data_IF_614889214189
#
_entry.id   IF_614889214189
#
_cell.length_a   1.000
_cell.length_b   1.000
_cell.length_c   1.000
_cell.angle_alpha   90.00
_cell.angle_beta   90.00
_cell.angle_gamma   90.00
#
_symmetry.space_group_name_H-M   'P 1'
#
loop_
_entity.id
_entity.type
_entity.pdbx_description
1 polymer ?
#
# COMPACT_ATOMS: atom_id res chain seq x y z
N UNK A 1 15.80 9.99 24.55
CA UNK A 1 15.09 9.57 24.40
C UNK A 1 15.80 8.08 24.11
N UNK A 2 16.02 6.79 24.95
CA UNK A 2 16.00 5.71 25.17
C UNK A 2 14.93 5.07 24.37
N UNK A 3 14.94 4.46 22.73
CA UNK A 3 13.77 3.81 22.13
C UNK A 3 14.14 2.26 22.41
N UNK A 4 13.24 2.26 23.33
CA UNK A 4 12.74 0.46 23.87
C UNK A 4 12.10 -0.36 23.00
N UNK A 5 12.14 0.22 21.48
CA UNK A 5 11.73 -1.06 20.74
C UNK A 5 12.04 -1.80 20.29
N UNK A 6 11.58 -3.30 20.29
CA UNK A 6 12.58 -4.50 19.84
C UNK A 6 12.73 -4.64 18.08
N UNK A 7 11.94 -3.73 17.32
CA UNK A 7 11.76 -3.75 16.50
C UNK A 7 11.80 -2.11 15.73
N UNK A 8 12.51 -2.07 14.78
CA UNK A 8 13.02 -0.89 13.66
C UNK A 8 11.43 -0.36 13.00
N UNK A 9 11.49 1.36 13.02
CA UNK A 9 10.56 2.03 12.24
C UNK A 9 10.54 1.00 10.99
N UNK A 10 11.38 0.42 10.33
CA UNK A 10 11.48 0.08 8.96
C UNK A 10 11.18 -1.13 9.44
N UNK A 11 11.21 -2.14 10.50
CA UNK A 11 10.30 -3.64 10.25
C UNK A 11 9.16 -3.15 10.27
N UNK A 12 8.90 -2.53 11.47
CA UNK A 12 7.27 -2.22 11.81
C UNK A 12 6.25 -1.66 10.35
N UNK A 13 6.89 -1.03 9.89
CA UNK A 13 6.25 -0.28 8.37
C UNK A 13 6.44 -1.44 7.45
N UNK A 14 7.39 -2.25 7.51
CA UNK A 14 7.24 -3.56 5.98
C UNK A 14 6.28 -4.72 6.97
N UNK A 15 6.18 -4.95 8.03
CA UNK A 15 4.96 -5.62 8.75
C UNK A 15 3.56 -4.97 8.83
N UNK A 16 3.45 -3.74 8.75
CA UNK A 16 2.29 -3.26 9.01
C UNK A 16 1.72 -2.91 7.25
N UNK A 17 2.83 -2.77 6.33
CA UNK A 17 2.24 -2.80 4.74
C UNK A 17 2.37 -4.20 4.19
N UNK A 18 2.91 -5.80 4.74
CA UNK A 18 2.31 -7.26 4.66
C UNK A 18 1.31 -7.60 5.39
N UNK A 19 0.83 -6.95 6.82
CA UNK A 19 -0.48 -6.52 7.23
C UNK A 19 -1.04 -5.49 7.95
N UNK A 20 -1.80 -4.72 7.10
CA UNK A 20 -2.09 -3.31 7.53
C UNK A 20 -3.51 -3.58 8.44
N UNK A 21 -4.33 -4.67 7.83
CA UNK A 21 -5.77 -5.29 8.76
C UNK A 21 -6.52 -5.80 7.44
N UNK A 22 -6.03 -7.23 7.52
CA UNK A 22 -6.71 -8.18 6.44
C UNK A 22 -5.83 -8.01 5.17
N UNK A 23 -6.13 -7.89 4.12
CA UNK A 23 -5.61 -7.55 2.75
C UNK A 23 -4.07 -6.77 2.12
N UNK A 24 -3.29 -7.66 2.97
CA UNK A 24 -1.89 -6.73 2.91
C UNK A 24 -1.68 -6.12 1.41
N UNK A 25 -0.97 -5.04 1.76
CA UNK A 25 -1.04 -3.91 0.60
C UNK A 25 0.38 -4.87 -0.29
N UNK A 26 1.15 -5.32 -0.08
CA UNK A 26 1.70 -6.50 -1.16
C UNK A 26 1.02 -7.07 -1.96
N UNK A 27 0.08 -7.74 -1.60
CA UNK A 27 -0.93 -8.68 -2.62
C UNK A 27 -1.26 -7.53 -3.80
N UNK A 28 -1.38 -6.44 -3.34
CA UNK A 28 -1.95 -6.11 -4.67
C UNK A 28 -0.43 -4.68 -5.56
N UNK A 29 0.19 -4.63 -4.82
CA UNK A 29 1.49 -3.60 -5.25
C UNK A 29 2.63 -4.04 -5.12
N UNK A 30 2.80 -6.33 -4.81
CA UNK A 30 4.18 -6.49 -4.52
C UNK A 30 4.88 -5.89 -3.37
N UNK A 31 6.34 -5.61 -4.20
CA UNK A 31 7.20 -4.31 -3.41
C UNK A 31 6.89 -2.96 -2.96
N UNK A 32 5.72 -2.78 -4.01
CA UNK A 32 5.60 -1.01 -3.92
C UNK A 32 6.31 0.08 -5.16
N UNK A 33 7.36 -1.11 -5.54
CA UNK A 33 8.75 0.03 -6.50
C UNK A 33 8.05 -0.28 -7.70
N UNK A 34 7.02 -0.77 -8.53
CA UNK A 34 6.89 -1.24 -9.34
C UNK A 34 5.20 -1.21 -9.80
N UNK A 35 4.65 -0.72 -10.68
CA UNK A 35 3.36 -1.29 -11.59
C UNK A 35 3.27 -3.03 -11.62
N UNK A 36 1.82 -3.52 -10.80
CA UNK A 36 1.59 -4.82 -10.83
C UNK A 36 0.71 -5.08 -11.09
N UNK A 37 0.23 -6.32 -11.98
CA UNK A 37 -1.42 -6.37 -13.05
C UNK A 37 -1.94 -7.50 -11.54
N UNK A 38 -2.80 -6.52 -11.05
CA UNK A 38 -3.43 -7.54 -10.43
C UNK A 38 -4.53 -8.77 -10.54
N UNK A 39 -5.42 -7.85 -12.10
CA UNK A 39 -5.72 -9.53 -12.91
C UNK A 39 -6.28 -8.79 -14.52
N UNK A 40 -6.54 -9.98 -14.55
CA UNK A 40 -7.04 -9.68 -16.29
C UNK A 40 -8.47 -10.34 -16.37
N UNK A 41 -8.84 -9.77 -16.59
CA UNK A 41 -10.90 -10.11 -16.85
C UNK A 41 -11.05 -9.59 -18.16
N UNK A 42 -12.56 -10.22 -18.63
CA UNK A 42 -13.16 -9.92 -19.77
C UNK A 42 -14.59 -9.04 -19.02
N UNK A 43 -14.66 -8.08 -20.22
CA UNK A 43 -16.13 -7.41 -19.56
C UNK A 43 -17.26 -7.47 -19.93
N UNK A 44 -18.37 -6.86 -19.99
CA UNK A 44 -19.31 -7.36 -20.30
C UNK A 44 -19.57 -7.72 -22.24
N UNK A 45 -18.80 -6.98 -22.81
CA UNK A 45 -18.62 -6.29 -24.35
C UNK A 45 -18.00 -7.70 -24.61
N UNK A 46 -17.13 -9.02 -23.71
CA UNK A 46 -16.12 -9.52 -23.97
C UNK A 46 -14.97 -9.07 -24.21
N UNK A 47 -14.27 -7.52 -24.21
CA UNK A 47 -13.03 -7.04 -24.37
C UNK A 47 -12.11 -7.74 -22.71
N UNK A 48 -11.13 -7.74 -23.27
CA UNK A 48 -10.37 -7.88 -22.30
C UNK A 48 -9.51 -6.65 -21.45
N UNK A 49 -9.83 -6.53 -20.11
CA UNK A 49 -9.45 -5.09 -19.45
C UNK A 49 -8.61 -5.77 -18.35
N UNK A 50 -7.43 -5.21 -17.94
CA UNK A 50 -6.62 -5.27 -17.28
C UNK A 50 -6.77 -4.45 -15.99
N UNK A 51 -6.77 -4.85 -14.48
CA UNK A 51 -6.09 -4.44 -13.72
C UNK A 51 -5.19 -4.23 -13.62
N UNK A 52 -4.77 -2.93 -13.23
CA UNK A 52 -2.80 -2.79 -12.19
C UNK A 52 -3.14 -1.61 -11.40
N UNK A 53 -2.18 -1.67 -10.47
CA UNK A 53 -1.90 -0.84 -9.56
C UNK A 53 -0.41 -0.20 -9.56
N UNK A 54 -0.29 0.81 -9.44
CA UNK A 54 1.08 2.05 -9.64
C UNK A 54 1.73 1.26 -8.38
N UNK A 55 2.97 2.29 -8.87
CA UNK A 55 4.38 2.00 -7.78
C UNK A 55 3.96 3.44 -6.97
N UNK A 56 4.40 2.70 -5.72
CA UNK A 56 3.95 3.79 -4.61
C UNK A 56 4.98 4.18 -3.77
N UNK A 57 6.01 3.89 -3.92
CA UNK A 57 7.19 4.44 -3.07
C UNK A 57 7.39 5.51 -3.68
N UNK A 58 7.12 6.67 -5.06
CA UNK A 58 7.44 7.75 -5.58
C UNK A 58 6.46 8.61 -5.33
N UNK A 59 5.22 8.12 -4.07
CA UNK A 59 4.41 9.18 -4.23
C UNK A 59 4.40 9.78 -2.93
N UNK A 60 3.91 11.62 -3.32
CA UNK A 60 3.65 12.49 -1.99
C UNK A 60 3.11 12.33 -0.66
N UNK A 61 3.30 12.12 0.35
CA UNK A 61 3.05 12.06 1.78
C UNK A 61 1.54 12.25 1.52
N UNK A 62 1.03 13.33 1.46
CA UNK A 62 -0.48 13.78 1.49
C UNK A 62 -1.30 13.45 0.05
N UNK A 63 -0.61 12.37 -0.63
CA UNK A 63 -1.15 11.68 -1.75
C UNK A 63 -1.73 10.63 -1.10
N UNK A 64 -0.75 9.62 -0.60
CA UNK A 64 -0.69 8.29 0.49
C UNK A 64 -1.46 8.66 1.29
N UNK A 65 -2.00 9.45 2.00
CA UNK A 65 -2.77 9.37 3.14
C UNK A 65 -4.29 9.99 2.63
N UNK A 66 -4.48 10.29 1.77
CA UNK A 66 -5.46 10.51 0.89
C UNK A 66 -5.86 9.52 0.46
N UNK A 67 -5.51 8.33 -0.38
CA UNK A 67 -5.83 7.35 -0.69
C UNK A 67 -6.35 6.34 0.98
N UNK A 68 -5.30 6.58 1.55
CA UNK A 68 -5.50 5.36 3.07
C UNK A 68 -6.80 5.35 3.64
N UNK A 69 -6.94 6.93 3.82
CA UNK A 69 -8.47 7.54 4.38
C UNK A 69 -9.41 7.53 3.55
N UNK A 70 -9.08 7.71 2.17
CA UNK A 70 -10.45 7.49 1.67
C UNK A 70 -11.63 6.50 1.85
N UNK A 71 -12.99 6.15 2.22
CA UNK A 71 -13.57 5.13 2.11
C UNK A 71 -13.60 4.34 0.82
N UNK A 72 -13.47 5.12 -0.24
CA UNK A 72 -14.01 4.43 -1.41
C UNK A 72 -12.87 5.50 -2.41
N UNK A 73 -11.56 4.59 -2.70
CA UNK A 73 -10.64 5.02 -4.01
C UNK A 73 -11.06 5.06 -5.18
N UNK A 74 -10.69 5.88 -5.88
CA UNK A 74 -10.64 5.73 -7.33
C UNK A 74 -11.28 4.75 -7.95
N UNK A 75 -10.42 3.52 -8.08
CA UNK A 75 -10.67 2.23 -8.17
C UNK A 75 -11.72 1.77 -7.91
N UNK A 76 -12.40 1.52 -6.50
CA UNK A 76 -13.33 0.47 -5.60
C UNK A 76 -12.54 -0.65 -5.29
N UNK A 77 -11.59 -0.50 -5.53
CA UNK A 77 -10.49 -2.27 -5.29
C UNK A 77 -9.77 -2.16 -4.06
N UNK A 78 -8.84 -0.80 -3.78
CA UNK A 78 -8.22 -1.46 -2.90
C UNK A 78 -9.28 -0.71 -1.67
N UNK A 79 -9.01 -1.82 -0.46
CA UNK A 79 -9.51 -2.26 0.44
C UNK A 79 -9.30 -1.05 1.49
N UNK A 80 -10.02 -0.52 2.48
CA UNK A 80 -10.15 0.45 3.58
C UNK A 80 -9.60 -0.10 4.57
N UNK A 81 -8.35 0.33 5.17
CA UNK A 81 -7.20 -0.18 6.43
C UNK A 81 -7.63 0.23 8.11
N UNK A 82 -8.28 1.77 7.99
CA UNK A 82 -8.83 2.03 9.19
C UNK A 82 -7.30 2.30 10.26
N UNK A 83 -6.53 2.62 9.48
CA UNK A 83 -4.93 2.81 10.16
C UNK A 83 -5.06 3.93 10.70
N UNK A 84 -4.66 3.92 12.15
CA UNK A 84 -3.82 5.20 12.38
C UNK A 84 -2.84 6.18 11.93
N UNK A 85 -2.64 7.41 12.13
CA UNK A 85 -1.85 7.88 11.33
C UNK A 85 -0.44 8.06 11.30
N UNK A 86 -0.42 7.23 12.63
CA UNK A 86 1.73 6.82 13.03
C UNK A 86 1.80 5.70 12.33
N UNK A 87 0.76 4.48 12.19
CA UNK A 87 0.58 3.36 11.41
C UNK A 87 1.22 4.11 9.80
N UNK A 88 0.38 4.82 8.88
CA UNK A 88 0.59 5.04 8.13
C UNK A 88 1.93 5.73 7.46
N UNK A 89 1.93 6.95 8.48
CA UNK A 89 3.92 6.72 8.65
C UNK A 89 4.75 6.12 8.58
N UNK A 90 4.51 5.27 9.43
CA UNK A 90 5.59 3.75 9.37
C UNK A 90 5.38 3.31 8.08
N UNK A 91 4.16 2.99 7.09
CA UNK A 91 4.06 2.16 5.71
C UNK A 91 4.73 3.01 4.81
N UNK A 92 4.07 4.64 5.07
CA UNK A 92 5.36 5.79 3.63
C UNK A 92 6.56 5.12 4.10
N UNK A 93 7.19 5.32 5.47
CA UNK A 93 8.88 5.31 5.71
C UNK A 93 9.24 3.75 4.95
N UNK A 94 8.85 3.12 5.75
CA UNK A 94 9.39 1.70 4.80
C UNK A 94 9.26 1.45 3.35
N UNK A 95 8.20 2.05 2.34
CA UNK A 95 8.04 2.30 1.11
C UNK A 95 9.28 3.69 0.46
N UNK A 96 9.39 4.43 1.28
CA UNK A 96 10.60 5.61 0.94
C UNK A 96 12.09 5.02 1.06
N UNK A 97 11.97 3.55 2.35
CA UNK A 97 13.10 3.46 2.43
C UNK A 97 13.88 2.28 2.29
N UNK A 98 12.96 1.33 0.86
CA UNK A 98 13.03 0.26 -0.16
C UNK A 98 14.39 -0.40 -0.32
N UNK A 99 14.90 -1.11 0.32
CA UNK A 99 16.54 -2.20 0.50
C UNK A 99 16.70 -2.22 -1.27
N UNK A 100 17.51 -1.79 -2.29
CA UNK A 100 17.92 -2.34 -3.04
C UNK A 100 18.49 -3.62 -3.22
#
# INVERSE_FOLDING_TARGET
MINNSFITDYEYGAMLYENPRGIGCNKCHDRGDKSVIIAKYKNKKNETKTLNSPAINNVPFEKFVDVLTTKRGSSNIMPSYFLTNDEIKSIYFYLKNLKK
#
